data_IF_939434687980
#
_entry.id   IF_939434687980
#
_cell.length_a   1.000
_cell.length_b   1.000
_cell.length_c   1.000
_cell.angle_alpha   90.00
_cell.angle_beta   90.00
_cell.angle_gamma   90.00
#
_symmetry.space_group_name_H-M   'P 1'
#
loop_
_entity.id
_entity.type
_entity.pdbx_description
1 polymer ?
#
# COMPACT_ATOMS: atom_id res chain seq x y z
N UNK A 1 -28.82 -20.44 17.81
CA UNK A 1 -27.89 -19.23 18.45
C UNK A 1 -26.84 -19.79 18.50
N UNK A 2 -25.22 -19.61 18.69
CA UNK A 2 -24.02 -20.14 18.10
C UNK A 2 -23.30 -18.60 17.65
N UNK A 3 -22.23 -18.13 18.11
CA UNK A 3 -21.59 -16.42 18.06
C UNK A 3 -20.91 -16.45 16.56
N UNK A 4 -20.71 -15.43 16.43
CA UNK A 4 -20.24 -14.49 15.71
C UNK A 4 -18.65 -14.29 15.62
N UNK A 5 -18.05 -14.98 15.01
CA UNK A 5 -16.10 -14.78 15.38
C UNK A 5 -15.82 -13.58 13.66
N UNK A 6 -16.05 -12.56 13.70
CA UNK A 6 -14.54 -11.43 12.66
C UNK A 6 -13.69 -11.97 12.99
N UNK A 7 -13.98 -12.72 11.78
CA UNK A 7 -11.91 -13.11 11.17
C UNK A 7 -11.49 -11.93 10.06
N UNK A 8 -12.09 -10.87 10.22
CA UNK A 8 -11.30 -9.44 9.50
C UNK A 8 -9.89 -9.24 10.46
N UNK A 9 -8.34 -10.08 10.16
CA UNK A 9 -7.53 -9.09 10.34
C UNK A 9 -6.20 -10.24 9.00
N UNK A 10 -5.68 -9.47 8.86
CA UNK A 10 -4.36 -9.75 8.31
C UNK A 10 -4.60 -9.89 6.19
N UNK A 11 -4.44 -8.27 5.92
CA UNK A 11 -3.50 -7.99 5.23
C UNK A 11 -2.52 -8.06 5.59
N UNK A 12 -1.25 -8.74 5.33
CA UNK A 12 -0.01 -8.17 5.07
C UNK A 12 1.14 -9.31 4.82
N UNK A 13 1.36 -8.84 3.79
CA UNK A 13 2.56 -9.77 3.23
C UNK A 13 2.55 -10.64 2.30
N UNK A 14 2.02 -10.47 0.53
CA UNK A 14 2.35 -11.30 -0.43
C UNK A 14 4.05 -12.27 0.03
N UNK A 15 3.83 -13.25 0.32
CA UNK A 15 5.27 -13.78 -0.02
C UNK A 15 4.88 -15.25 -0.42
N UNK A 16 5.44 -15.25 -1.94
CA UNK A 16 5.73 -16.65 -2.30
C UNK A 16 6.63 -17.63 -1.43
N UNK A 17 5.96 -19.55 -0.96
CA UNK A 17 7.01 -19.71 -0.32
C UNK A 17 8.90 -19.84 -0.53
N UNK A 18 9.49 -19.09 -0.24
CA UNK A 18 10.80 -19.08 0.09
C UNK A 18 10.61 -20.96 0.38
N UNK A 19 11.31 -21.65 -0.99
CA UNK A 19 11.90 -22.52 -0.73
C UNK A 19 13.23 -22.57 -0.13
N UNK A 20 12.83 -22.68 1.52
CA UNK A 20 14.13 -22.96 2.26
C UNK A 20 15.21 -24.12 2.29
N UNK A 21 16.23 -23.89 1.66
CA UNK A 21 17.67 -25.11 2.05
C UNK A 21 17.15 -25.63 3.08
N UNK A 22 17.14 -27.15 3.10
CA UNK A 22 17.66 -28.04 4.79
C UNK A 22 18.79 -27.39 5.32
N UNK A 23 19.57 -26.61 4.92
CA UNK A 23 20.52 -25.82 6.13
C UNK A 23 20.05 -24.31 6.06
N UNK A 24 19.09 -23.81 6.17
CA UNK A 24 18.27 -22.22 6.41
C UNK A 24 17.29 -23.34 7.13
N UNK A 25 16.56 -23.74 7.00
CA UNK A 25 15.51 -24.62 7.80
C UNK A 25 16.22 -25.56 9.39
N UNK A 26 17.36 -25.96 9.05
CA UNK A 26 17.76 -26.19 10.41
C UNK A 26 18.59 -24.66 11.08
N UNK A 27 18.93 -24.28 10.33
CA UNK A 27 19.64 -22.50 11.06
C UNK A 27 18.38 -21.91 11.84
N UNK A 28 17.11 -21.60 10.64
CA UNK A 28 15.83 -21.24 11.66
C UNK A 28 15.47 -22.25 12.59
N UNK A 29 15.38 -23.20 12.41
CA UNK A 29 14.36 -24.18 13.78
C UNK A 29 15.78 -23.74 15.19
N UNK A 30 16.99 -23.51 14.49
CA UNK A 30 18.14 -23.94 15.67
C UNK A 30 17.80 -22.04 16.68
N UNK A 31 17.58 -21.15 15.83
CA UNK A 31 17.26 -19.70 16.47
C UNK A 31 16.40 -19.44 17.18
N UNK A 32 15.32 -20.10 16.33
CA UNK A 32 13.80 -20.14 17.29
C UNK A 32 13.58 -21.03 18.23
N UNK A 33 14.40 -22.34 18.27
CA UNK A 33 14.84 -22.87 19.38
C UNK A 33 15.45 -21.84 21.10
N UNK A 34 16.13 -21.22 20.02
CA UNK A 34 16.95 -20.40 21.42
C UNK A 34 16.10 -19.26 21.73
N UNK A 35 15.46 -18.70 20.84
CA UNK A 35 14.31 -17.36 21.47
C UNK A 35 13.22 -17.76 22.24
N UNK A 36 13.21 -19.06 22.39
CA UNK A 36 11.79 -19.23 23.11
C UNK A 36 12.09 -19.88 24.28
N UNK A 37 13.70 -20.15 24.44
CA UNK A 37 14.52 -20.47 25.74
C UNK A 37 14.57 -19.26 26.44
N UNK A 38 14.98 -18.46 26.00
CA UNK A 38 15.73 -17.03 26.01
C UNK A 38 14.17 -15.97 26.69
N UNK A 39 13.14 -16.38 26.08
CA UNK A 39 11.48 -16.02 26.59
C UNK A 39 11.28 -16.68 27.81
N UNK A 40 10.78 -17.84 27.41
CA UNK A 40 11.20 -18.92 28.79
C UNK A 40 11.64 -18.69 29.88
N UNK A 41 13.28 -18.03 29.90
CA UNK A 41 13.72 -17.74 31.00
C UNK A 41 14.05 -16.09 31.34
N UNK A 42 13.42 -15.79 30.82
CA UNK A 42 13.02 -14.03 31.05
C UNK A 42 11.53 -13.94 32.07
N UNK A 43 10.66 -14.63 31.14
CA UNK A 43 9.71 -15.16 31.97
C UNK A 43 9.53 -15.11 33.20
N UNK A 44 10.48 -16.32 33.61
CA UNK A 44 11.24 -17.42 34.87
C UNK A 44 11.15 -16.23 35.83
N UNK A 45 12.40 -15.37 35.41
CA UNK A 45 13.07 -14.49 36.36
C UNK A 45 12.23 -12.86 36.32
N UNK A 46 11.16 -12.69 36.22
CA UNK A 46 10.39 -11.53 35.82
C UNK A 46 9.45 -11.88 37.08
N UNK A 47 8.45 -13.47 37.09
CA UNK A 47 7.77 -13.97 38.02
C UNK A 47 8.46 -14.61 39.43
N UNK A 48 9.69 -14.56 39.59
CA UNK A 48 10.41 -14.34 40.40
C UNK A 48 10.37 -12.90 41.42
N UNK A 49 10.80 -12.50 40.51
CA UNK A 49 11.24 -10.63 41.28
C UNK A 49 9.44 -10.33 41.38
N UNK A 50 8.36 -10.37 40.82
CA UNK A 50 7.37 -10.12 41.27
C UNK A 50 6.99 -10.68 42.54
N UNK A 51 7.29 -12.09 42.94
CA UNK A 51 7.08 -12.58 44.44
C UNK A 51 7.96 -12.25 45.46
N UNK A 52 8.84 -11.68 45.06
CA UNK A 52 9.84 -10.78 45.89
C UNK A 52 9.44 -9.56 46.33
N UNK A 53 8.99 -8.82 45.73
CA UNK A 53 8.26 -7.27 45.71
C UNK A 53 6.87 -7.32 46.76
N UNK A 54 5.75 -8.57 46.71
CA UNK A 54 4.38 -8.82 47.00
C UNK A 54 4.74 -9.15 48.22
N UNK A 55 6.40 -9.68 49.07
CA UNK A 55 6.52 -9.96 50.32
C UNK A 55 6.94 -8.60 51.12
N UNK A 56 7.16 -7.81 50.59
CA UNK A 56 7.87 -6.66 51.13
C UNK A 56 6.67 -5.63 51.30
N UNK A 57 5.65 -5.38 50.79
CA UNK A 57 3.91 -4.54 50.38
C UNK A 57 3.48 -5.05 52.19
N UNK A 58 3.76 -5.67 52.83
CA UNK A 58 2.81 -5.56 54.22
C UNK A 58 3.52 -5.24 55.40
N UNK A 59 5.10 -4.72 55.25
CA UNK A 59 6.23 -4.32 56.84
C UNK A 59 6.40 -2.74 55.73
N UNK A 60 5.22 -1.56 56.02
CA UNK A 60 5.46 -0.55 56.59
C UNK A 60 4.47 -0.17 55.81
N UNK A 61 3.86 0.40 57.46
CA UNK A 61 2.85 2.08 57.66
C UNK A 61 3.58 2.50 58.60
N UNK A 62 4.25 3.94 57.81
CA UNK A 62 4.52 4.98 58.59
C UNK A 62 4.97 6.19 57.91
N UNK A 63 4.67 7.14 57.34
CA UNK A 63 5.57 8.41 57.85
C UNK A 63 5.66 9.63 57.00
N UNK A 64 5.09 10.67 56.61
CA UNK A 64 5.49 11.54 55.88
C UNK A 64 5.82 11.69 54.81
N UNK A 65 5.60 13.06 54.08
CA UNK A 65 5.16 13.81 52.60
C UNK A 65 6.51 14.57 52.34
N UNK A 66 6.64 14.94 51.45
CA UNK A 66 7.61 14.39 50.16
C UNK A 66 8.86 14.88 49.74
N UNK A 67 9.90 14.15 48.99
CA UNK A 67 10.75 15.27 48.36
C UNK A 67 11.32 14.39 47.02
N UNK A 68 11.40 15.44 46.38
CA UNK A 68 12.23 15.31 44.76
C UNK A 68 13.63 14.17 44.77
N UNK A 69 13.35 13.24 44.28
CA UNK A 69 14.92 12.49 43.99
C UNK A 69 14.44 11.56 42.53
N UNK A 70 15.36 11.89 41.45
CA UNK A 70 15.63 11.46 40.14
C UNK A 70 16.22 10.03 40.19
N UNK A 71 15.45 9.25 39.71
CA UNK A 71 16.34 7.78 40.02
C UNK A 71 16.56 7.24 38.12
N UNK A 72 17.95 7.37 37.99
CA UNK A 72 18.67 6.84 36.33
C UNK A 72 18.40 5.46 36.38
N UNK A 73 17.90 5.42 35.03
CA UNK A 73 17.21 4.07 34.43
C UNK A 73 18.82 3.77 33.86
N UNK A 74 19.29 2.86 34.62
CA UNK A 74 20.62 1.88 34.34
C UNK A 74 20.45 1.40 32.60
N UNK A 75 20.93 1.69 31.56
CA UNK A 75 21.21 1.27 30.66
C UNK A 75 22.96 1.10 30.48
N UNK A 76 23.65 0.28 31.06
CA UNK A 76 24.72 0.02 30.86
C UNK A 76 24.99 -0.28 28.95
N UNK A 77 25.59 1.40 28.54
CA UNK A 77 25.80 1.49 26.69
C UNK A 77 27.04 1.28 26.80
N UNK A 78 27.78 -0.08 27.47
CA UNK A 78 28.76 -0.27 26.94
C UNK A 78 29.01 -1.72 26.02
N UNK A 79 28.51 -1.63 24.48
CA UNK A 79 28.66 -2.70 23.75
C UNK A 79 28.40 -2.09 22.15
N UNK A 80 29.14 -1.05 21.95
CA UNK A 80 29.50 0.04 20.68
C UNK A 80 29.71 -0.76 19.83
N UNK A 81 28.67 -1.25 18.93
CA UNK A 81 28.81 -2.10 17.49
C UNK A 81 28.67 -1.68 16.73
N UNK A 82 28.86 0.01 16.86
CA UNK A 82 28.12 0.85 16.13
C UNK A 82 29.44 1.80 15.58
N UNK A 83 30.05 1.35 16.46
CA UNK A 83 31.48 2.58 16.01
C UNK A 83 32.51 2.07 14.35
N UNK A 84 32.18 1.20 13.74
CA UNK A 84 32.82 0.40 12.74
C UNK A 84 32.31 0.68 11.47
N UNK A 85 30.82 1.47 11.33
CA UNK A 85 30.27 1.77 10.63
C UNK A 85 30.41 3.35 9.85
N UNK A 86 30.88 4.00 10.59
CA UNK A 86 31.71 5.49 10.60
C UNK A 86 32.69 5.41 9.54
N UNK A 87 33.57 4.16 9.73
CA UNK A 87 35.12 3.66 8.58
C UNK A 87 34.49 3.29 7.28
N UNK A 88 33.75 3.16 7.16
CA UNK A 88 33.10 2.16 5.65
C UNK A 88 32.60 3.19 5.10
N UNK A 89 31.86 4.36 5.48
CA UNK A 89 31.19 5.64 4.75
C UNK A 89 32.97 6.60 4.38
N UNK A 90 33.62 6.29 5.19
CA UNK A 90 34.70 7.20 4.71
C UNK A 90 35.82 6.60 3.62
N UNK A 91 35.52 5.57 3.68
CA UNK A 91 36.68 5.18 2.82
C UNK A 91 36.35 5.40 1.31
N UNK A 92 34.19 5.68 0.85
CA UNK A 92 34.28 5.98 -0.28
C UNK A 92 34.42 7.27 -0.64
N UNK A 93 35.17 8.79 0.23
CA UNK A 93 34.85 9.92 0.20
C UNK A 93 36.37 10.58 0.08
N UNK A 94 37.23 9.76 -0.44
CA UNK A 94 38.82 10.09 -0.63
C UNK A 94 38.99 11.06 -1.85
N UNK A 95 37.96 11.74 -2.52
CA UNK A 95 38.29 12.35 -3.23
C UNK A 95 36.96 13.61 -3.31
N UNK A 96 36.75 14.26 -2.42
CA UNK A 96 35.76 15.35 -1.91
C UNK A 96 36.35 16.56 -0.99
N UNK A 97 36.74 17.34 -1.55
CA UNK A 97 37.20 18.42 -0.94
C UNK A 97 36.19 19.29 0.35
N UNK A 98 36.11 18.93 1.95
CA UNK A 98 35.09 19.37 2.31
C UNK A 98 34.27 20.56 2.19
N UNK A 99 35.13 20.98 1.32
CA UNK A 99 34.30 22.50 0.96
C UNK A 99 33.03 22.39 0.06
N UNK A 100 33.52 20.89 -1.15
CA UNK A 100 32.74 20.58 -1.95
C UNK A 100 31.02 20.22 -1.09
N UNK A 101 31.46 19.26 -0.53
CA UNK A 101 30.71 18.78 0.43
C UNK A 101 29.12 19.59 1.04
N UNK A 102 29.83 20.61 1.93
CA UNK A 102 29.67 21.83 2.18
C UNK A 102 28.32 22.74 1.29
N UNK A 103 29.07 22.31 0.39
CA UNK A 103 28.32 23.57 -0.84
C UNK A 103 27.07 22.53 -1.35
N UNK A 104 27.12 21.25 -1.67
CA UNK A 104 26.25 20.27 -1.83
C UNK A 104 25.09 19.99 -0.37
N UNK A 105 25.61 20.32 0.58
CA UNK A 105 24.70 20.16 1.71
C UNK A 105 23.19 21.41 1.38
N UNK A 106 24.24 23.17 1.40
CA UNK A 106 23.60 24.04 0.46
C UNK A 106 22.73 23.96 -0.21
N UNK A 107 23.25 23.70 -1.32
CA UNK A 107 22.26 23.74 -2.74
C UNK A 107 21.56 22.91 -2.37
N UNK A 108 21.04 21.50 -1.60
CA UNK A 108 20.26 20.72 -0.85
C UNK A 108 19.07 21.41 -0.25
N UNK A 109 19.85 22.49 0.50
CA UNK A 109 18.66 23.31 1.54
C UNK A 109 18.14 24.28 0.66
N UNK A 110 18.70 25.07 -0.44
CA UNK A 110 18.39 25.98 -1.26
C UNK A 110 16.64 25.26 -2.22
N UNK A 111 17.64 24.64 -2.78
CA UNK A 111 16.30 23.65 -3.54
C UNK A 111 15.29 22.70 -2.84
N UNK A 112 15.43 22.42 -1.34
CA UNK A 112 14.01 22.32 -0.89
C UNK A 112 13.13 23.45 0.05
N UNK A 113 14.05 24.61 -0.43
CA UNK A 113 13.02 25.84 0.28
C UNK A 113 12.50 26.20 -1.45
N UNK A 114 13.13 25.62 -2.38
CA UNK A 114 12.35 26.50 -3.76
C UNK A 114 11.36 25.55 -4.12
N UNK A 115 11.28 24.45 -3.77
CA UNK A 115 10.35 23.47 -4.00
C UNK A 115 9.18 23.42 -2.91
N UNK A 116 9.56 23.83 -1.48
CA UNK A 116 8.50 24.37 -0.67
C UNK A 116 7.87 25.55 -0.86
N UNK A 117 8.03 26.42 -1.35
CA UNK A 117 7.79 27.67 -2.02
C UNK A 117 6.98 27.67 -3.03
N UNK A 118 7.36 26.80 -4.24
CA UNK A 118 6.29 25.86 -4.88
C UNK A 118 5.37 25.40 -4.82
N UNK A 119 5.55 24.17 -4.03
CA UNK A 119 4.37 23.87 -3.35
C UNK A 119 3.56 24.40 -2.49
N UNK A 120 3.69 25.49 -1.77
CA UNK A 120 2.60 26.76 -1.76
C UNK A 120 2.32 26.83 -2.36
N UNK A 121 2.87 28.06 -3.87
CA UNK A 121 2.12 28.76 -4.75
C UNK A 121 1.06 27.53 -5.49
N UNK A 122 1.43 26.44 -5.55
CA UNK A 122 0.91 25.53 -6.22
C UNK A 122 -0.10 25.02 -5.53
N UNK A 123 -0.08 24.86 -4.10
CA UNK A 123 -1.15 24.42 -3.10
C UNK A 123 -2.21 25.82 -2.85
N UNK A 124 -2.12 26.74 -3.23
CA UNK A 124 -2.93 27.61 -3.67
C UNK A 124 -3.96 27.98 -5.17
N UNK A 125 -3.32 27.15 -5.98
CA UNK A 125 -3.52 27.14 -7.47
C UNK A 125 -4.33 25.81 -7.11
N UNK A 126 -4.00 24.96 -6.23
CA UNK A 126 -5.37 23.65 -6.50
C UNK A 126 -6.27 23.85 -5.14
N UNK A 127 -6.34 24.66 -4.65
CA UNK A 127 -7.48 25.28 -3.60
C UNK A 127 -8.36 26.05 -4.66
N UNK A 128 -8.96 25.46 -5.52
CA UNK A 128 -10.52 25.63 -6.32
C UNK A 128 -10.78 27.23 -6.34
N UNK A 129 -10.60 27.72 -7.43
CA UNK A 129 -11.24 28.65 -8.32
C UNK A 129 -12.42 29.44 -7.10
N UNK A 130 -11.59 30.19 -6.19
CA UNK A 130 -12.51 30.89 -5.01
C UNK A 130 -14.13 31.61 -5.38
N UNK A 131 -14.58 30.89 -5.79
CA UNK A 131 -16.17 31.37 -6.26
C UNK A 131 -17.54 30.09 -6.59
N UNK A 132 -16.89 28.93 -6.34
CA UNK A 132 -18.08 28.01 -6.40
C UNK A 132 -18.00 27.06 -5.53
N UNK A 133 -18.49 26.70 -4.44
CA UNK A 133 -18.98 25.76 -3.46
C UNK A 133 -19.09 24.19 -4.10
N UNK A 134 -18.12 23.46 -3.80
CA UNK A 134 -18.00 22.08 -4.94
C UNK A 134 -19.71 21.63 -4.18
N UNK A 135 -19.64 21.19 -5.70
CA UNK A 135 -21.27 20.16 -5.38
C UNK A 135 -20.99 18.97 -4.45
N UNK A 136 -21.17 19.00 -3.88
CA UNK A 136 -20.86 17.84 -2.66
C UNK A 136 -21.40 17.04 -3.14
N UNK A 137 -23.04 16.53 -4.16
CA UNK A 137 -23.81 15.54 -4.60
C UNK A 137 -22.65 14.98 -5.96
N UNK A 138 -22.15 15.79 -6.67
CA UNK A 138 -21.54 15.70 -7.91
C UNK A 138 -20.04 14.92 -7.26
N UNK A 139 -19.50 15.44 -6.22
CA UNK A 139 -17.85 14.42 -5.26
C UNK A 139 -18.69 13.28 -4.85
N UNK A 140 -19.62 13.11 -4.18
CA UNK A 140 -20.27 12.07 -4.17
C UNK A 140 -20.65 10.66 -5.27
N UNK A 141 -20.86 11.15 -5.84
CA UNK A 141 -21.28 10.14 -7.51
C UNK A 141 -20.12 10.24 -7.80
N UNK A 142 -19.27 10.90 -8.68
CA UNK A 142 -17.96 10.75 -8.61
C UNK A 142 -17.08 9.84 -7.88
N UNK A 143 -17.25 10.00 -6.96
CA UNK A 143 -16.43 8.72 -5.90
C UNK A 143 -17.19 7.64 -5.61
N UNK A 144 -18.19 7.35 -5.64
CA UNK A 144 -19.09 5.98 -5.86
C UNK A 144 -18.47 5.04 -7.67
N UNK A 145 -18.82 5.89 -8.66
CA UNK A 145 -18.04 5.68 -10.07
C UNK A 145 -16.36 5.29 -10.02
N UNK A 146 -16.02 6.46 -9.08
CA UNK A 146 -15.09 5.65 -9.12
C UNK A 146 -14.45 4.45 -8.18
N UNK A 147 -15.22 4.51 -7.16
CA UNK A 147 -14.95 3.15 -6.16
C UNK A 147 -15.32 2.08 -6.98
N UNK A 148 -16.43 1.75 -8.10
CA UNK A 148 -16.86 1.00 -8.67
C UNK A 148 -16.21 0.65 -10.22
N UNK A 149 -15.53 1.65 -10.66
CA UNK A 149 -14.24 1.65 -11.49
C UNK A 149 -13.06 0.80 -11.30
N UNK A 150 -12.92 0.80 -10.01
CA UNK A 150 -11.39 0.52 -8.98
C UNK A 150 -11.53 -0.83 -9.06
N UNK A 151 -12.76 -1.21 -8.64
CA UNK A 151 -13.18 -2.58 -8.59
C UNK A 151 -13.31 -3.55 -9.42
N UNK A 152 -13.70 -2.51 -10.47
CA UNK A 152 -13.13 -3.70 -11.83
C UNK A 152 -12.26 -3.70 -12.15
N UNK A 153 -11.19 -2.29 -12.33
CA UNK A 153 -10.18 -3.03 -12.66
C UNK A 153 -8.93 -3.83 -11.66
N UNK A 154 -9.33 -3.85 -10.69
CA UNK A 154 -8.69 -5.15 -9.68
C UNK A 154 -9.33 -6.30 -10.19
N UNK A 155 -10.40 -6.83 -10.52
CA UNK A 155 -10.73 -7.85 -11.25
C UNK A 155 -9.93 -7.68 -12.37
N UNK A 156 -10.12 -7.36 -13.05
CA UNK A 156 -9.36 -7.55 -14.70
C UNK A 156 -8.05 -7.79 -14.64
N UNK A 157 -7.43 -7.65 -13.37
CA UNK A 157 -5.78 -7.20 -13.25
C UNK A 157 -6.27 -8.87 -12.65
N UNK A 158 -6.72 -9.56 -11.57
CA UNK A 158 -7.00 -10.59 -11.04
C UNK A 158 -7.48 -11.83 -11.99
N UNK A 159 -8.35 -11.32 -13.02
CA UNK A 159 -8.55 -12.34 -13.93
C UNK A 159 -7.28 -12.29 -15.52
N UNK A 160 -6.44 -11.37 -15.55
CA UNK A 160 -5.52 -11.55 -16.36
C UNK A 160 -4.25 -12.00 -15.41
N UNK A 161 -4.21 -12.04 -14.05
CA UNK A 161 -3.42 -12.94 -13.82
C UNK A 161 -3.65 -14.48 -13.62
N UNK A 162 -5.03 -14.79 -13.39
CA UNK A 162 -5.35 -16.21 -13.31
C UNK A 162 -5.11 -16.62 -14.52
N UNK A 163 -5.36 -15.93 -16.22
CA UNK A 163 -5.31 -16.56 -17.26
C UNK A 163 -4.01 -16.76 -17.99
N UNK A 164 -2.93 -16.48 -16.86
CA UNK A 164 -1.27 -15.90 -17.31
C UNK A 164 -0.77 -17.09 -17.40
N UNK A 165 -0.92 -18.50 -16.76
CA UNK A 165 -0.52 -19.16 -16.96
C UNK A 165 -0.92 -20.43 -18.05
N UNK A 166 -2.26 -19.69 -18.75
CA UNK A 166 -2.82 -20.46 -19.59
C UNK A 166 -2.10 -19.68 -20.79
N UNK A 167 -1.76 -18.83 -20.50
CA UNK A 167 -0.71 -17.88 -22.17
C UNK A 167 0.62 -18.34 -21.78
N UNK A 168 1.15 -18.83 -21.18
CA UNK A 168 3.05 -18.81 -20.73
C UNK A 168 2.60 -20.12 -21.33
N UNK A 169 1.49 -21.14 -21.40
CA UNK A 169 1.71 -22.59 -22.01
C UNK A 169 1.45 -22.59 -23.20
N UNK A 170 1.26 -21.42 -23.56
CA UNK A 170 1.38 -21.41 -24.84
C UNK A 170 2.86 -21.04 -25.50
N UNK A 171 2.87 -19.81 -25.08
CA UNK A 171 4.12 -19.43 -25.55
C UNK A 171 5.16 -20.26 -25.06
N UNK A 172 5.20 -20.74 -24.21
CA UNK A 172 6.70 -21.84 -23.88
C UNK A 172 6.64 -23.11 -23.67
N UNK A 173 7.33 -24.49 -24.26
CA UNK A 173 7.29 -25.61 -24.49
C UNK A 173 6.43 -26.55 -23.41
N UNK A 174 6.16 -25.66 -22.17
CA UNK A 174 5.49 -26.43 -21.10
C UNK A 174 3.70 -26.52 -21.07
N UNK A 175 3.81 -27.50 -21.17
CA UNK A 175 2.22 -27.85 -21.07
C UNK A 175 1.79 -27.87 -19.46
N UNK A 176 0.82 -27.17 -19.85
CA UNK A 176 -0.41 -27.48 -18.31
C UNK A 176 -1.07 -28.53 -18.54
N UNK A 177 -0.80 -29.49 -17.19
CA UNK A 177 -1.74 -30.83 -17.05
C UNK A 177 -3.55 -29.99 -16.95
N UNK A 178 -4.05 -30.87 -17.22
CA UNK A 178 -5.65 -31.07 -17.45
C UNK A 178 -6.57 -30.74 -15.80
N UNK A 179 -5.90 -31.25 -14.90
CA UNK A 179 -6.24 -30.25 -13.29
C UNK A 179 -5.95 -29.15 -13.39
N UNK A 180 -4.79 -28.58 -13.71
CA UNK A 180 -4.40 -27.21 -13.76
C UNK A 180 -4.98 -26.38 -14.35
N UNK A 181 -5.85 -26.98 -15.63
CA UNK A 181 -6.11 -26.15 -16.58
C UNK A 181 -8.15 -26.36 -15.70
N UNK A 182 -8.97 -27.29 -15.70
CA UNK A 182 -9.60 -27.40 -14.89
C UNK A 182 -9.93 -26.59 -13.91
N UNK A 183 -8.98 -26.03 -13.16
CA UNK A 183 -8.79 -25.18 -11.66
C UNK A 183 -8.91 -23.98 -12.05
N UNK A 184 -8.55 -23.85 -12.94
CA UNK A 184 -8.29 -21.96 -13.83
C UNK A 184 -9.55 -21.51 -14.49
N UNK A 185 -10.32 -22.38 -14.82
CA UNK A 185 -11.53 -22.60 -15.53
C UNK A 185 -12.19 -22.56 -14.70
N UNK A 186 -12.40 -23.25 -13.48
CA UNK A 186 -13.46 -23.57 -12.93
C UNK A 186 -13.01 -21.96 -11.62
N UNK A 187 -12.66 -21.57 -11.54
CA UNK A 187 -11.82 -19.91 -10.80
C UNK A 187 -12.51 -19.09 -11.77
N UNK A 188 -11.89 -18.65 -12.77
CA UNK A 188 -12.43 -18.01 -14.09
C UNK A 188 -14.36 -18.09 -13.95
N UNK A 189 -15.10 -19.19 -14.18
CA UNK A 189 -16.23 -19.26 -13.70
C UNK A 189 -17.01 -18.95 -12.22
N UNK A 190 -16.31 -19.01 -11.46
CA UNK A 190 -16.62 -18.35 -10.27
C UNK A 190 -16.75 -16.89 -9.88
N UNK A 191 -15.72 -16.32 -10.58
CA UNK A 191 -15.49 -15.01 -10.48
C UNK A 191 -16.79 -13.88 -11.50
N UNK A 192 -17.20 -14.84 -12.80
CA UNK A 192 -18.60 -14.56 -13.63
C UNK A 192 -19.35 -13.62 -12.57
N UNK A 193 -19.83 -13.59 -11.85
CA UNK A 193 -20.95 -13.59 -10.87
C UNK A 193 -20.78 -12.30 -9.94
N UNK A 194 -19.34 -12.30 -9.37
CA UNK A 194 -19.48 -11.21 -8.62
C UNK A 194 -18.93 -9.81 -9.83
N UNK A 195 -18.00 -10.35 -10.51
CA UNK A 195 -18.29 -9.11 -11.19
C UNK A 195 -19.47 -8.76 -12.26
N UNK A 196 -20.41 -9.57 -12.58
CA UNK A 196 -21.24 -9.23 -13.35
C UNK A 196 -22.43 -8.22 -12.41
N UNK A 197 -22.34 -8.11 -11.17
CA UNK A 197 -22.32 -7.69 -10.06
C UNK A 197 -21.57 -6.37 -9.95
N UNK A 198 -20.13 -5.85 -9.87
CA UNK A 198 -19.99 -4.71 -10.21
C UNK A 198 -19.64 -4.18 -11.03
N UNK A 199 -19.81 -4.68 -12.47
CA UNK A 199 -20.41 -4.14 -13.66
C UNK A 199 -21.33 -3.54 -13.90
N UNK A 200 -22.47 -4.26 -13.22
CA UNK A 200 -23.93 -3.34 -13.10
C UNK A 200 -23.63 -2.39 -12.11
N UNK A 201 -23.19 -2.52 -11.05
CA UNK A 201 -22.80 -1.08 -10.17
C UNK A 201 -22.59 -0.14 -10.83
N UNK A 202 -20.99 0.04 -12.16
CA UNK A 202 -20.37 1.02 -12.52
C UNK A 202 -21.51 1.31 -13.39
N UNK A 203 -22.26 0.76 -14.07
CA UNK A 203 -23.18 1.19 -15.29
C UNK A 203 -24.46 1.98 -14.44
N UNK A 204 -24.52 1.48 -12.73
CA UNK A 204 -25.74 2.40 -12.53
C UNK A 204 -24.94 3.75 -12.12
N UNK A 205 -24.04 3.94 -11.34
CA UNK A 205 -23.21 4.54 -10.81
C UNK A 205 -23.15 5.89 -12.02
N UNK A 206 -22.46 5.43 -13.51
CA UNK A 206 -22.50 6.06 -14.30
C UNK A 206 -23.37 6.51 -14.84
N UNK A 207 -24.40 6.14 -15.35
CA UNK A 207 -25.53 6.10 -15.95
C UNK A 207 -26.45 7.91 -14.55
N UNK A 208 -25.98 7.34 -13.75
CA UNK A 208 -26.37 8.25 -12.50
C UNK A 208 -25.86 9.43 -12.48
N UNK A 209 -24.45 9.35 -12.67
CA UNK A 209 -23.22 10.60 -12.84
C UNK A 209 -23.94 11.30 -14.06
N UNK A 210 -23.95 10.77 -15.43
CA UNK A 210 -24.54 11.18 -16.36
C UNK A 210 -25.17 12.19 -16.97
N UNK A 211 -26.72 11.45 -16.27
CA UNK A 211 -27.94 11.92 -16.67
C UNK A 211 -27.69 13.20 -15.35
N UNK A 212 -26.99 13.65 -14.36
CA UNK A 212 -27.46 15.11 -13.66
C UNK A 212 -26.18 15.75 -13.60
N UNK A 213 -24.91 15.59 -14.55
CA UNK A 213 -23.89 16.18 -14.78
C UNK A 213 -23.31 16.30 -16.32
N UNK A 214 -23.72 15.26 -17.29
CA UNK A 214 -23.47 15.15 -18.17
C UNK A 214 -24.51 14.83 -19.51
N UNK A 215 -25.37 14.93 -19.40
CA UNK A 215 -26.70 14.32 -20.14
C UNK A 215 -26.09 14.05 -21.55
N UNK A 216 -25.12 15.66 -22.65
CA UNK A 216 -25.11 15.32 -23.90
C UNK A 216 -23.70 13.98 -23.87
N UNK A 217 -23.58 13.73 -22.86
CA UNK A 217 -22.51 12.45 -23.23
C UNK A 217 -23.27 10.75 -23.07
N UNK A 218 -23.93 11.01 -22.51
CA UNK A 218 -25.11 9.98 -21.87
C UNK A 218 -25.75 8.87 -23.51
N UNK A 219 -25.59 10.10 -24.49
CA UNK A 219 -25.85 9.21 -25.45
C UNK A 219 -24.46 8.35 -26.49
N UNK A 220 -23.67 8.79 -25.84
CA UNK A 220 -22.08 8.45 -26.76
C UNK A 220 -21.90 7.10 -26.56
N UNK A 221 -21.40 6.20 -27.73
CA UNK A 221 -21.30 4.42 -27.64
C UNK A 221 -20.26 4.25 -26.56
N UNK A 222 -19.48 4.77 -25.79
CA UNK A 222 -17.94 4.51 -24.81
C UNK A 222 -19.00 4.30 -23.52
N UNK A 223 -19.87 5.12 -23.38
CA UNK A 223 -20.79 5.42 -22.07
C UNK A 223 -22.26 4.05 -22.17
N UNK A 224 -22.17 3.59 -23.11
CA UNK A 224 -23.11 2.47 -23.22
C UNK A 224 -22.97 1.18 -22.28
N UNK A 225 -24.04 0.26 -21.77
CA UNK A 225 -23.61 -0.52 -20.79
C UNK A 225 -22.39 -1.46 -20.92
N UNK A 226 -21.94 -1.86 -20.89
CA UNK A 226 -20.83 -2.89 -21.22
C UNK A 226 -21.22 -4.08 -20.48
N UNK A 227 -20.96 -4.87 -21.40
CA UNK A 227 -21.45 -6.95 -20.78
C UNK A 227 -20.31 -7.31 -20.22
N UNK A 228 -20.19 -8.68 -19.72
CA UNK A 228 -19.15 -9.43 -19.29
C UNK A 228 -18.30 -9.65 -19.60
N UNK A 229 -18.99 -10.26 -21.61
CA UNK A 229 -18.51 -10.58 -22.39
C UNK A 229 -17.62 -9.49 -23.56
N UNK A 230 -18.04 -8.52 -23.22
CA UNK A 230 -17.23 -7.48 -23.90
C UNK A 230 -16.17 -7.07 -22.72
N UNK A 231 -15.75 -6.92 -21.76
CA UNK A 231 -15.68 -6.49 -20.29
C UNK A 231 -13.95 -7.93 -20.68
N UNK A 232 -14.59 -8.85 -20.46
CA UNK A 232 -13.12 -9.86 -20.45
C UNK A 232 -12.55 -10.16 -21.87
N UNK A 233 -12.93 -9.02 -23.12
CA UNK A 233 -12.06 -8.60 -24.11
C UNK A 233 -10.86 -7.53 -23.71
N UNK A 234 -11.64 -6.75 -22.93
CA UNK A 234 -11.13 -5.59 -22.31
C UNK A 234 -9.87 -5.36 -22.35
N UNK A 235 -8.42 -4.95 -22.71
CA UNK A 235 -6.79 -5.19 -22.22
C UNK A 235 -7.09 -4.26 -21.06
N UNK A 236 -5.95 -4.38 -20.48
CA UNK A 236 -5.39 -3.14 -19.33
C UNK A 236 -5.00 -2.31 -20.07
N UNK A 237 -4.48 -1.92 -21.17
CA UNK A 237 -4.40 -0.97 -22.14
C UNK A 237 -5.10 -0.26 -22.25
N UNK A 238 -7.09 -0.74 -22.48
CA UNK A 238 -7.77 -0.17 -22.81
C UNK A 238 -8.13 1.31 -22.83
N UNK A 239 -8.45 2.06 -23.97
CA UNK A 239 -8.56 3.58 -23.28
C UNK A 239 -9.86 3.35 -22.49
N UNK A 240 -10.80 2.99 -22.29
CA UNK A 240 -11.63 2.40 -21.33
C UNK A 240 -11.37 2.97 -20.17
N UNK A 241 -10.14 2.79 -19.93
CA UNK A 241 -9.13 2.94 -18.27
C UNK A 241 -9.36 4.43 -17.85
N UNK A 242 -8.68 4.93 -19.01
CA UNK A 242 -8.21 6.51 -18.74
C UNK A 242 -9.75 7.16 -19.47
N UNK A 243 -10.74 7.32 -18.33
CA UNK A 243 -12.22 7.98 -19.07
C UNK A 243 -11.73 9.40 -18.21
N UNK A 244 -11.70 10.49 -19.56
CA UNK A 244 -11.51 11.84 -19.10
C UNK A 244 -12.71 12.60 -18.53
N UNK A 245 -13.49 12.15 -18.17
CA UNK A 245 -14.90 12.60 -17.80
C UNK A 245 -14.67 12.31 -15.73
N UNK A 246 -14.00 11.00 -15.67
CA UNK A 246 -14.03 10.50 -14.47
C UNK A 246 -12.30 11.91 -13.77
N UNK A 247 -11.64 12.75 -14.04
CA UNK A 247 -11.24 13.71 -13.43
C UNK A 247 -11.97 14.32 -13.10
N UNK A 248 -11.41 15.15 -11.56
CA UNK A 248 -12.16 16.39 -11.41
C UNK A 248 -11.35 17.53 -11.88
N UNK A 249 -10.26 17.38 -12.10
CA UNK A 249 -9.47 18.60 -12.71
C UNK A 249 -9.77 17.99 -14.05
N UNK A 250 -9.68 19.37 -14.93
CA UNK A 250 -9.93 19.92 -16.12
C UNK A 250 -8.72 20.29 -17.20
N UNK A 251 -7.64 20.04 -16.41
CA UNK A 251 -6.38 21.03 -16.63
C UNK A 251 -5.98 19.63 -17.65
N UNK A 252 -5.15 20.47 -18.75
CA UNK A 252 -3.93 19.75 -19.65
C UNK A 252 -3.59 18.42 -19.22
N UNK A 253 -3.20 18.72 -18.29
CA UNK A 253 -2.16 17.46 -17.45
C UNK A 253 -3.15 15.99 -16.72
N UNK A 254 -4.51 16.38 -16.43
CA UNK A 254 -5.31 15.63 -16.41
C UNK A 254 -5.84 14.63 -17.83
N UNK A 255 -6.44 15.64 -18.69
CA UNK A 255 -7.30 15.34 -19.77
C UNK A 255 -6.54 15.01 -21.37
N UNK A 256 -5.36 15.42 -21.07
CA UNK A 256 -4.71 16.03 -22.90
C UNK A 256 -3.29 14.42 -22.67
N UNK A 257 -3.56 13.24 -23.57
CA UNK A 257 -2.72 12.23 -23.57
C UNK A 257 -1.36 12.40 -24.37
N UNK A 258 -1.29 13.51 -24.75
CA UNK A 258 0.16 14.02 -25.24
C UNK A 258 0.91 14.55 -23.84
N UNK A 259 0.23 15.36 -23.10
CA UNK A 259 1.04 15.84 -21.79
C UNK A 259 1.25 14.16 -20.46
N UNK A 260 0.16 13.83 -20.66
CA UNK A 260 0.50 12.74 -19.95
C UNK A 260 1.83 11.49 -20.42
N UNK A 261 1.87 11.12 -21.38
CA UNK A 261 2.96 10.14 -21.74
C UNK A 261 3.74 11.38 -21.83
N UNK A 262 4.27 12.66 -21.75
CA UNK A 262 5.32 13.25 -21.56
C UNK A 262 5.59 13.27 -20.17
N UNK A 263 5.30 13.29 -19.18
CA UNK A 263 5.13 13.50 -17.96
C UNK A 263 5.55 11.76 -17.44
N UNK A 264 5.04 10.71 -18.00
CA UNK A 264 5.35 9.08 -18.16
C UNK A 264 6.75 9.12 -18.45
N UNK A 265 7.19 9.50 -19.54
CA UNK A 265 8.75 9.40 -20.19
C UNK A 265 9.88 9.77 -19.05
N UNK A 266 9.39 11.38 -18.46
CA UNK A 266 10.60 11.74 -17.55
C UNK A 266 10.38 10.96 -16.43
N UNK A 267 9.82 10.23 -15.53
CA UNK A 267 9.00 9.76 -14.27
C UNK A 267 10.15 8.13 -15.04
#
# INVERSE_FOLDING_TARGET
MAPHNDLYQFHYGSQLPVTESYSQRTTRLASQKRIAAQIGATLRNTTARNHKRRNNDQEASNGHQPDYVDDELGFNNNSFLWEDTEHIMTRSLTHSNPAHALSILQQSRDMQKEQDEEAEQLGAFFSISAGGKPDRKQEHRLALLWSAKSALDKSAVQIQGETQPLRDSKSHSHRLGTILKEKIFEALDCRKKPMARILQLFCDHRTDYLQHHAHDQLSRPENQAISYDEFKKLQLDDPFWNNKYLCLSKDPWAVDPTVRTGIHAVL
#
